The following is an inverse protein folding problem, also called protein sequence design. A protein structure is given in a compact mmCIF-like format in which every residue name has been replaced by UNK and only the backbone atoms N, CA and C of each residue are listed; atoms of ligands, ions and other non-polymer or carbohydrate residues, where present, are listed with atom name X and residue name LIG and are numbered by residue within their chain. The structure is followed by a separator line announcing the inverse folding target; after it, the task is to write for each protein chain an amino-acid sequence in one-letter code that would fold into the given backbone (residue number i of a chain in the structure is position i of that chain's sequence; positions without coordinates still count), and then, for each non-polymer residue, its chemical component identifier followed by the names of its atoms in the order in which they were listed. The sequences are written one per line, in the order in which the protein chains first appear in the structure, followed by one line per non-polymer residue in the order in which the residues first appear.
data_IF_196131197206
#
_entry.id   IF_196131197206
#
_cell.length_a   1.000
_cell.length_b   1.000
_cell.length_c   1.000
_cell.angle_alpha   90.00
_cell.angle_beta   90.00
_cell.angle_gamma   90.00
#
_symmetry.space_group_name_H-M   'P 1'
#
loop_
_entity.id
_entity.type
_entity.pdbx_description
1 polymer ?
#
# COMPACT_ATOMS: atom_id res chain seq x y z
N UNK A 1 27.86 -11.77 21.76
CA UNK A 1 26.41 -10.75 21.47
C UNK A 1 26.02 -11.55 19.92
N UNK A 2 24.97 -12.31 20.01
CA UNK A 2 23.52 -12.21 19.13
C UNK A 2 23.07 -11.01 18.82
N UNK A 3 22.96 -10.36 17.54
CA UNK A 3 22.46 -9.29 17.31
C UNK A 3 21.28 -9.79 16.01
N UNK A 4 19.71 -9.45 16.12
CA UNK A 4 19.35 -9.62 15.43
C UNK A 4 17.72 -9.00 15.72
N UNK A 5 16.81 -8.86 14.34
CA UNK A 5 15.68 -8.47 14.43
C UNK A 5 14.48 -9.66 14.87
N UNK A 6 13.72 -9.32 16.11
CA UNK A 6 13.28 -10.04 17.22
C UNK A 6 11.71 -10.11 16.69
N UNK A 7 11.34 -9.30 15.90
CA UNK A 7 9.59 -8.74 15.63
C UNK A 7 9.74 -7.27 14.46
N UNK A 8 8.79 -7.74 13.96
CA UNK A 8 8.48 -6.44 13.18
C UNK A 8 6.53 -6.15 13.52
N UNK A 9 6.48 -5.05 13.27
CA UNK A 9 5.13 -4.63 13.06
C UNK A 9 4.71 -3.72 11.46
N UNK A 10 3.18 -3.83 11.64
CA UNK A 10 2.70 -3.21 10.03
C UNK A 10 1.42 -2.82 10.08
N UNK A 11 1.10 -1.46 9.35
CA UNK A 11 0.19 -1.01 9.22
C UNK A 11 -0.24 -0.94 7.66
N UNK A 12 -1.61 -0.89 7.04
CA UNK A 12 -1.74 -0.93 5.51
C UNK A 12 -2.97 -0.40 5.78
N UNK A 13 -3.40 0.69 5.12
CA UNK A 13 -4.87 1.42 5.08
C UNK A 13 -5.80 1.11 4.35
N UNK A 14 -6.76 1.20 5.05
CA UNK A 14 -8.01 0.25 5.10
C UNK A 14 -8.00 0.38 3.43
N UNK A 15 -8.65 1.66 2.56
CA UNK A 15 -9.36 2.08 1.43
C UNK A 15 -7.98 1.40 0.27
N UNK A 16 -8.60 1.31 -0.33
CA UNK A 16 -8.08 0.99 -2.11
C UNK A 16 -8.84 1.73 -3.07
N UNK A 17 -7.61 1.64 -4.25
CA UNK A 17 -7.83 1.93 -5.52
C UNK A 17 -7.44 0.51 -6.76
N UNK A 18 -8.21 0.34 -6.94
CA UNK A 18 -7.51 -0.87 -8.66
C UNK A 18 -6.77 -0.72 -9.64
N UNK A 19 -6.15 -1.22 -9.83
CA UNK A 19 -5.34 -0.71 -11.06
C UNK A 19 -6.21 -0.22 -12.45
N UNK A 20 -7.25 -0.77 -12.74
CA UNK A 20 -8.21 -1.18 -13.29
C UNK A 20 -8.56 0.36 -13.76
N UNK A 21 -9.07 0.98 -12.27
CA UNK A 21 -9.90 2.33 -12.39
C UNK A 21 -8.42 3.38 -12.77
N UNK A 22 -7.21 3.18 -11.82
CA UNK A 22 -6.37 4.18 -12.19
C UNK A 22 -6.10 4.10 -13.51
N UNK A 23 -5.78 3.13 -14.37
CA UNK A 23 -5.65 3.04 -15.60
C UNK A 23 -6.70 3.94 -16.85
N UNK A 24 -8.33 3.65 -15.87
CA UNK A 24 -9.26 3.88 -16.66
C UNK A 24 -8.95 5.95 -16.64
N UNK A 25 -8.83 5.98 -15.70
CA UNK A 25 -8.72 7.71 -15.42
C UNK A 25 -7.44 8.18 -16.22
N UNK A 26 -6.40 7.13 -16.19
CA UNK A 26 -5.18 7.60 -17.29
C UNK A 26 -5.05 7.58 -18.75
N UNK A 27 -6.05 6.59 -19.01
CA UNK A 27 -6.01 6.40 -19.94
C UNK A 27 -5.40 5.30 -20.55
N UNK A 28 -4.90 4.37 -19.71
CA UNK A 28 -3.63 3.41 -19.97
C UNK A 28 -4.33 1.68 -19.94
N UNK A 29 -3.87 1.09 -20.56
CA UNK A 29 -3.90 -0.53 -20.42
C UNK A 29 -3.69 -0.82 -18.97
N UNK A 30 -4.81 -1.41 -18.31
CA UNK A 30 -4.80 -1.77 -17.16
C UNK A 30 -4.05 -3.49 -17.37
N UNK A 31 -3.69 -4.14 -17.93
CA UNK A 31 -3.57 -5.53 -18.25
C UNK A 31 -1.94 -5.55 -18.88
N UNK A 32 -1.51 -4.52 -19.22
CA UNK A 32 0.09 -4.38 -18.90
C UNK A 32 0.74 -3.92 -17.58
N UNK A 33 -0.45 -3.01 -17.15
CA UNK A 33 0.41 -2.38 -15.89
C UNK A 33 0.09 -3.42 -15.21
N UNK A 34 -0.96 -3.96 -14.86
CA UNK A 34 -0.78 -5.24 -14.08
C UNK A 34 0.00 -6.42 -13.84
N UNK A 35 0.24 -6.81 -15.12
CA UNK A 35 1.61 -7.28 -15.36
C UNK A 35 2.75 -7.21 -15.51
N UNK A 36 2.94 -6.22 -15.76
CA UNK A 36 4.24 -5.63 -15.53
C UNK A 36 4.81 -4.87 -14.09
N UNK A 37 4.03 -4.54 -13.29
CA UNK A 37 4.16 -4.08 -12.05
C UNK A 37 3.81 -5.28 -10.90
N UNK A 38 3.34 -5.99 -11.67
CA UNK A 38 2.55 -7.76 -10.33
C UNK A 38 1.68 -7.15 -9.00
N UNK A 39 0.96 -5.91 -9.75
CA UNK A 39 -0.24 -5.04 -8.39
C UNK A 39 -1.52 -4.73 -8.91
N UNK A 40 -2.31 -5.14 -8.29
CA UNK A 40 -3.67 -5.30 -8.84
C UNK A 40 -4.19 -4.52 -8.13
N UNK A 41 -4.08 -3.70 -6.72
CA UNK A 41 -4.64 -2.48 -6.10
C UNK A 41 -3.80 -1.81 -5.27
N UNK A 42 -3.82 -0.85 -5.36
CA UNK A 42 -3.04 0.28 -4.51
C UNK A 42 -3.71 0.74 -3.32
N UNK A 43 -3.57 0.52 -2.05
CA UNK A 43 -4.07 1.47 -0.67
C UNK A 43 -3.58 2.68 -1.06
N UNK A 44 -5.06 3.27 -0.36
CA UNK A 44 -4.84 5.28 -0.07
C UNK A 44 -5.67 5.04 1.39
N UNK A 45 -3.98 6.28 1.77
CA UNK A 45 -4.46 6.36 2.91
C UNK A 45 -5.94 7.65 3.21
N UNK A 46 -6.88 7.17 4.18
CA UNK A 46 -7.90 8.38 4.41
C UNK A 46 -7.09 9.82 4.84
N UNK A 47 -7.81 10.53 5.46
CA UNK A 47 -7.39 11.94 5.88
C UNK A 47 -6.81 11.77 7.25
N UNK A 48 -6.61 11.08 7.97
CA UNK A 48 -6.22 10.96 9.48
C UNK A 48 -5.23 9.58 9.55
N UNK A 49 -5.03 9.17 8.19
CA UNK A 49 -4.06 8.37 8.16
C UNK A 49 -2.66 9.02 7.67
N UNK A 50 -1.94 8.95 8.43
CA UNK A 50 -0.91 9.95 7.94
C UNK A 50 0.29 9.42 8.87
N UNK A 51 1.85 9.61 8.46
CA UNK A 51 3.00 8.70 9.02
C UNK A 51 2.98 8.38 9.93
N UNK A 52 2.54 9.91 11.25
CA UNK A 52 1.98 9.81 12.64
C UNK A 52 1.42 8.40 13.15
N UNK A 53 0.45 8.62 12.72
CA UNK A 53 -0.49 7.28 13.14
C UNK A 53 -0.02 5.91 12.25
N UNK A 54 -0.01 5.70 11.10
CA UNK A 54 0.42 4.45 10.20
C UNK A 54 1.49 3.92 11.38
N UNK A 55 2.57 4.83 11.38
CA UNK A 55 3.94 4.59 12.42
C UNK A 55 3.46 3.66 13.98
N UNK A 56 2.89 4.72 14.72
CA UNK A 56 2.27 4.45 16.07
C UNK A 56 1.64 3.12 15.86
N UNK A 57 0.39 3.06 15.09
CA UNK A 57 -0.54 1.65 15.38
C UNK A 57 0.84 0.64 14.54
N UNK A 58 1.49 0.65 13.54
CA UNK A 58 2.56 -0.25 13.08
C UNK A 58 2.79 -0.82 14.40
N UNK A 59 2.88 -0.16 15.20
CA UNK A 59 4.16 -0.26 16.36
C UNK A 59 3.61 -0.78 17.86
N UNK A 60 2.42 -0.60 17.67
CA UNK A 60 1.80 -0.98 18.69
C UNK A 60 1.23 -2.45 19.01
#
# INVERSE_FOLDING_TARGET
MQIGIVGYGAYVPKFRISVDEIARVWKADSETIQRGLLVEEKSVPDKDEDTITISVEAGR
#
